data_IF_537422779865
#
_entry.id   IF_537422779865
#
_cell.length_a   1.000
_cell.length_b   1.000
_cell.length_c   1.000
_cell.angle_alpha   90.00
_cell.angle_beta   90.00
_cell.angle_gamma   90.00
#
_symmetry.space_group_name_H-M   'P 1'
#
loop_
_entity.id
_entity.type
_entity.pdbx_description
1 polymer ?
#
# COMPACT_ATOMS: atom_id res chain seq x y z
N UNK A 1 -9.19 -12.21 37.15
CA UNK A 1 -7.77 -11.70 37.18
C UNK A 1 -7.73 -10.64 36.33
N UNK A 2 -7.21 -9.00 36.45
CA UNK A 2 -7.20 -8.28 34.99
C UNK A 2 -5.47 -8.62 34.56
N UNK A 3 -4.55 -9.06 35.03
CA UNK A 3 -3.46 -9.46 35.03
C UNK A 3 -3.26 -10.32 34.27
N UNK A 4 -4.07 -11.92 33.78
CA UNK A 4 -4.00 -12.49 32.42
C UNK A 4 -3.78 -12.32 31.26
N UNK A 5 -4.71 -11.07 30.61
CA UNK A 5 -4.54 -10.72 29.52
C UNK A 5 -3.28 -10.18 29.30
N UNK A 6 -2.75 -9.03 29.76
CA UNK A 6 -1.34 -8.60 29.62
C UNK A 6 -0.54 -9.54 29.36
N UNK A 7 -0.31 -10.86 30.40
CA UNK A 7 0.71 -11.57 30.41
C UNK A 7 0.27 -12.72 28.73
N UNK A 8 -0.51 -12.97 28.41
CA UNK A 8 -0.98 -13.16 27.15
C UNK A 8 -0.80 -12.51 25.99
N UNK A 9 -0.63 -11.53 26.12
CA UNK A 9 -0.71 -10.42 24.80
C UNK A 9 1.40 -10.55 24.78
N UNK A 10 1.70 -10.65 26.13
CA UNK A 10 3.42 -10.33 26.31
C UNK A 10 4.13 -11.55 25.11
N UNK A 11 3.70 -12.87 26.06
CA UNK A 11 3.75 -14.13 25.17
C UNK A 11 3.30 -14.01 24.19
N UNK A 12 2.41 -13.66 23.76
CA UNK A 12 2.27 -13.14 21.95
C UNK A 12 3.05 -12.74 21.34
N UNK A 13 3.51 -11.32 21.79
CA UNK A 13 4.48 -10.86 21.03
C UNK A 13 5.62 -11.48 21.02
N UNK A 14 6.54 -12.14 21.88
CA UNK A 14 7.50 -12.81 22.24
C UNK A 14 7.38 -14.06 20.94
N UNK A 15 6.30 -14.60 20.99
CA UNK A 15 6.33 -15.54 19.75
C UNK A 15 6.16 -15.26 18.53
N UNK A 16 5.44 -14.13 17.99
CA UNK A 16 5.46 -13.19 16.90
C UNK A 16 7.41 -12.87 16.69
N UNK A 17 7.98 -12.29 17.57
CA UNK A 17 9.20 -11.71 17.34
C UNK A 17 10.57 -13.21 17.12
N UNK A 18 9.85 -14.22 18.03
CA UNK A 18 11.04 -15.30 17.52
C UNK A 18 10.45 -15.70 15.76
N UNK A 19 9.66 -15.60 15.46
CA UNK A 19 9.24 -16.10 14.52
C UNK A 19 9.53 -15.37 12.89
N UNK A 20 9.51 -13.60 13.61
CA UNK A 20 10.43 -12.60 12.59
C UNK A 20 12.04 -12.90 12.79
N UNK A 21 12.38 -14.10 13.64
CA UNK A 21 14.30 -14.29 13.69
C UNK A 21 14.69 -13.42 14.58
N UNK A 22 13.87 -12.19 15.23
CA UNK A 22 14.53 -11.24 16.06
C UNK A 22 14.75 -11.85 17.17
N UNK A 23 16.20 -11.43 17.68
CA UNK A 23 16.76 -11.86 18.93
C UNK A 23 16.85 -11.47 20.16
N UNK A 24 16.55 -10.02 20.21
CA UNK A 24 16.84 -9.33 21.51
C UNK A 24 15.39 -7.74 20.65
N UNK A 25 14.57 -7.75 21.59
CA UNK A 25 13.44 -6.52 21.66
C UNK A 25 13.53 -6.24 22.53
N UNK A 26 12.91 -4.87 22.80
CA UNK A 26 12.39 -4.19 23.98
C UNK A 26 11.18 -3.51 23.06
N UNK A 27 10.03 -3.41 24.77
CA UNK A 27 8.67 -3.22 24.56
C UNK A 27 8.36 -1.80 25.99
N UNK A 28 7.47 -1.48 25.69
CA UNK A 28 6.57 -0.83 26.41
C UNK A 28 5.11 -0.77 26.37
N UNK A 29 4.26 -0.41 27.45
CA UNK A 29 3.12 -0.15 26.36
C UNK A 29 2.70 0.96 28.16
N UNK A 30 1.96 2.15 27.44
CA UNK A 30 1.61 3.29 28.81
C UNK A 30 0.82 2.84 28.68
N UNK A 31 -0.32 4.10 29.12
CA UNK A 31 -1.49 4.15 29.24
C UNK A 31 -2.28 4.34 27.99
N UNK A 32 -1.65 5.18 27.51
CA UNK A 32 -1.85 5.84 26.17
C UNK A 32 -1.18 5.39 24.65
N UNK A 33 -0.13 4.85 24.74
CA UNK A 33 0.76 4.59 23.73
C UNK A 33 1.23 3.21 24.12
N UNK A 34 2.23 2.52 23.01
CA UNK A 34 2.95 1.11 22.98
C UNK A 34 3.80 1.68 21.96
N UNK A 35 5.39 1.44 22.24
CA UNK A 35 6.35 0.68 21.33
C UNK A 35 7.05 -0.20 21.65
N UNK A 36 7.30 -1.01 20.14
CA UNK A 36 8.23 -2.07 20.33
C UNK A 36 9.48 -2.16 18.98
N UNK A 37 10.95 -2.11 20.10
CA UNK A 37 12.14 -1.94 19.07
C UNK A 37 12.92 -2.88 19.20
N UNK A 38 13.28 -2.95 18.18
CA UNK A 38 14.36 -4.50 18.03
C UNK A 38 15.49 -3.84 17.16
N UNK A 39 16.64 -4.31 16.79
CA UNK A 39 17.63 -4.64 16.03
C UNK A 39 17.55 -5.96 14.99
N UNK A 40 17.66 -5.69 13.79
CA UNK A 40 17.90 -6.78 12.82
C UNK A 40 18.46 -6.24 11.75
N UNK A 41 19.64 -7.08 11.30
CA UNK A 41 20.75 -6.82 10.31
C UNK A 41 21.36 -5.53 10.16
N UNK A 42 22.11 -4.97 11.56
CA UNK A 42 22.77 -4.31 11.71
C UNK A 42 22.02 -2.58 11.71
N UNK A 43 20.76 -2.63 11.74
CA UNK A 43 19.43 -1.18 12.08
C UNK A 43 18.74 -1.89 12.67
N UNK A 44 18.58 -0.71 13.75
CA UNK A 44 17.53 -0.24 14.67
C UNK A 44 16.02 -0.18 14.00
N UNK A 45 15.27 -0.58 14.73
CA UNK A 45 14.18 -0.57 14.44
C UNK A 45 12.96 -0.16 15.53
N UNK A 46 12.22 1.04 15.04
CA UNK A 46 10.86 1.22 16.18
C UNK A 46 9.42 1.33 15.99
N UNK A 47 8.71 0.34 16.31
CA UNK A 47 7.57 0.71 15.77
C UNK A 47 6.67 1.01 16.85
N UNK A 48 5.84 2.67 16.95
CA UNK A 48 5.26 2.91 17.95
C UNK A 48 3.61 2.97 17.21
N UNK A 49 2.55 2.91 18.24
CA UNK A 49 1.38 2.94 17.87
C UNK A 49 0.70 4.08 19.30
N UNK A 50 -0.10 4.40 19.07
CA UNK A 50 -0.84 5.33 20.24
C UNK A 50 -2.44 5.32 20.33
N UNK A 51 -2.98 5.85 21.05
CA UNK A 51 -4.60 6.01 21.06
C UNK A 51 -5.12 7.50 20.10
N UNK A 52 -3.87 8.71 20.34
CA UNK A 52 -3.95 9.33 19.50
C UNK A 52 -4.20 9.22 17.55
N UNK A 53 -3.01 8.63 17.97
CA UNK A 53 -2.41 7.86 16.18
C UNK A 53 -3.39 7.29 15.73
N UNK A 54 -4.31 6.40 15.97
CA UNK A 54 -5.32 5.20 16.15
C UNK A 54 -6.65 6.30 15.66
N UNK A 55 -7.26 7.38 16.79
CA UNK A 55 -7.91 8.48 16.58
C UNK A 55 -8.17 8.75 15.38
N UNK A 56 -6.94 9.65 15.12
CA UNK A 56 -6.67 10.39 13.88
C UNK A 56 -7.02 9.88 12.70
N UNK A 57 -6.59 8.47 12.27
CA UNK A 57 -7.09 7.44 11.35
C UNK A 57 -8.77 6.62 11.50
N UNK A 58 -9.64 7.44 12.78
CA UNK A 58 -10.58 7.05 12.57
C UNK A 58 -11.08 5.56 13.56
N UNK A 59 -9.86 5.30 14.14
CA UNK A 59 -9.94 3.89 15.41
C UNK A 59 -9.80 4.59 16.57
N UNK A 60 -11.11 3.50 17.07
CA UNK A 60 -11.43 4.02 18.85
C UNK A 60 -10.48 3.11 19.10
N UNK A 61 -9.12 3.69 19.87
CA UNK A 61 -8.57 2.32 21.39
C UNK A 61 -8.69 3.29 21.99
N UNK A 62 -9.02 2.54 23.35
CA UNK A 62 -9.10 2.82 24.90
C UNK A 62 -8.31 2.83 26.15
N UNK A 63 -6.92 2.42 25.80
CA UNK A 63 -5.94 2.21 26.71
C UNK A 63 -4.61 1.48 25.57
N UNK A 64 -3.38 2.17 26.37
CA UNK A 64 -2.00 1.78 25.49
C UNK A 64 -1.88 0.17 25.50
N UNK A 65 -2.58 -1.04 26.49
CA UNK A 65 -3.01 -2.42 26.27
C UNK A 65 -3.80 -2.81 24.75
N UNK A 66 -4.44 -1.97 24.47
CA UNK A 66 -5.42 -2.08 23.17
C UNK A 66 -4.41 -1.53 22.13
N UNK A 67 -3.47 -0.63 22.35
CA UNK A 67 -2.31 -0.61 21.04
C UNK A 67 -1.50 -1.12 20.75
N UNK A 68 -0.92 -2.13 22.20
CA UNK A 68 -0.29 -3.21 22.38
C UNK A 68 -0.67 -4.60 21.55
N UNK A 69 -2.14 -4.63 21.73
CA UNK A 69 -2.67 -5.60 20.68
C UNK A 69 -2.92 -5.67 19.20
N UNK A 70 -3.20 -4.45 18.97
CA UNK A 70 -3.17 -3.89 17.53
C UNK A 70 -1.81 -4.35 16.89
N UNK A 71 -0.67 -3.43 17.68
CA UNK A 71 0.56 -3.63 17.21
C UNK A 71 1.02 -5.08 16.91
N UNK A 72 0.72 -5.93 17.77
CA UNK A 72 0.77 -7.33 18.20
C UNK A 72 0.32 -8.14 17.12
N UNK A 73 -0.94 -7.96 16.51
CA UNK A 73 -1.92 -8.41 15.79
C UNK A 73 -1.31 -8.23 14.57
N UNK A 74 -0.67 -7.04 14.29
CA UNK A 74 -0.09 -6.42 12.70
C UNK A 74 1.25 -7.19 12.44
N UNK A 75 2.06 -7.82 13.45
CA UNK A 75 3.49 -8.00 13.21
C UNK A 75 2.93 -9.80 13.12
N UNK A 76 2.09 -9.98 13.88
CA UNK A 76 1.48 -11.49 13.61
C UNK A 76 0.63 -11.33 12.47
N UNK A 77 0.21 -10.81 11.48
CA UNK A 77 -0.27 -10.37 9.99
C UNK A 77 1.16 -10.77 9.07
N UNK A 78 2.48 -9.62 9.58
CA UNK A 78 3.33 -9.97 8.81
C UNK A 78 3.58 -11.21 8.44
N UNK A 79 3.96 -12.03 9.60
CA UNK A 79 4.44 -13.29 10.26
C UNK A 79 3.58 -14.41 9.06
N UNK A 80 2.16 -13.89 9.35
CA UNK A 80 1.22 -14.54 8.47
C UNK A 80 1.24 -14.55 7.24
N UNK A 81 1.90 -13.65 6.15
CA UNK A 81 2.38 -13.07 4.97
C UNK A 81 3.58 -13.71 4.47
N UNK A 82 4.55 -13.90 5.48
CA UNK A 82 5.58 -14.53 5.54
C UNK A 82 5.44 -15.78 5.06
N UNK A 83 4.75 -16.75 6.17
CA UNK A 83 4.69 -18.30 6.28
C UNK A 83 3.92 -18.43 4.95
N UNK A 84 3.20 -17.78 4.53
CA UNK A 84 2.69 -18.35 3.04
C UNK A 84 3.59 -18.03 1.77
N UNK A 85 5.34 -17.85 1.98
CA UNK A 85 6.09 -17.62 0.98
C UNK A 85 5.88 -16.66 0.06
N UNK A 86 5.26 -15.33 0.55
CA UNK A 86 5.32 -14.26 -0.43
C UNK A 86 6.50 -13.42 -0.42
N UNK A 87 7.26 -13.26 0.65
CA UNK A 87 8.45 -12.55 0.91
C UNK A 87 8.86 -12.49 2.44
N UNK A 88 10.28 -12.80 2.43
CA UNK A 88 11.23 -12.66 3.69
C UNK A 88 10.93 -11.85 4.24
N UNK A 89 11.31 -11.84 5.47
CA UNK A 89 11.04 -10.61 6.74
C UNK A 89 11.88 -9.56 5.86
N UNK A 90 12.93 -10.05 5.93
CA UNK A 90 14.66 -9.10 5.17
C UNK A 90 14.12 -8.22 3.99
N UNK A 91 13.36 -8.56 3.49
CA UNK A 91 12.61 -8.30 2.29
C UNK A 91 11.51 -6.92 2.48
N UNK A 92 10.77 -7.51 3.80
CA UNK A 92 9.53 -6.10 4.38
C UNK A 92 10.82 -5.06 4.72
N UNK A 93 11.09 -5.70 5.87
CA UNK A 93 11.79 -4.40 7.02
C UNK A 93 12.77 -3.31 6.27
N UNK A 94 13.29 -4.01 4.68
CA UNK A 94 14.18 -2.98 3.66
C UNK A 94 13.54 -2.15 3.22
N UNK A 95 11.85 -2.39 2.75
CA UNK A 95 11.27 -1.78 2.38
C UNK A 95 10.69 -0.13 3.21
N UNK A 96 10.38 -0.68 4.63
CA UNK A 96 10.14 -0.48 5.86
C UNK A 96 11.67 0.90 6.16
N UNK A 97 12.39 0.59 5.42
CA UNK A 97 13.72 1.67 5.62
C UNK A 97 13.49 3.27 5.50
N UNK A 98 12.52 3.66 5.10
CA UNK A 98 12.18 4.98 4.00
C UNK A 98 11.03 5.62 5.41
N UNK A 99 11.57 6.67 5.83
CA UNK A 99 10.98 7.45 5.74
C UNK A 99 12.01 8.83 6.34
N UNK A 100 12.80 9.56 5.34
CA UNK A 100 13.58 10.65 6.09
C UNK A 100 12.68 11.33 7.08
N UNK A 101 13.60 11.23 8.25
CA UNK A 101 12.35 12.46 9.65
C UNK A 101 11.69 13.29 8.58
N UNK A 102 10.65 13.77 8.78
CA UNK A 102 10.30 14.90 8.56
C UNK A 102 11.22 16.01 7.97
N UNK A 103 11.78 15.79 6.62
CA UNK A 103 12.26 17.08 5.81
C UNK A 103 11.35 18.01 5.79
N UNK A 104 11.37 18.98 6.70
CA UNK A 104 10.98 19.76 6.29
C UNK A 104 11.17 20.92 4.70
N UNK A 105 10.44 20.52 4.26
CA UNK A 105 10.22 20.84 3.50
C UNK A 105 10.39 22.49 2.89
N UNK A 106 11.69 23.30 2.77
CA UNK A 106 11.33 24.72 2.81
C UNK A 106 10.86 24.90 1.47
N UNK A 107 9.53 26.00 2.43
CA UNK A 107 8.82 26.41 1.30
C UNK A 107 9.55 27.04 0.33
N UNK A 108 10.45 26.64 -0.81
CA UNK A 108 10.26 26.89 -1.86
C UNK A 108 9.62 27.01 -3.20
N UNK A 109 8.14 27.88 -3.12
CA UNK A 109 7.69 27.84 -4.30
C UNK A 109 8.31 28.96 -5.04
N UNK A 110 9.14 27.82 -6.72
CA UNK A 110 9.48 28.45 -7.70
C UNK A 110 8.26 29.01 -8.60
N UNK A 111 7.74 29.68 -8.54
CA UNK A 111 6.84 30.27 -9.66
C UNK A 111 7.12 30.23 -10.64
N UNK A 112 6.92 29.64 -11.48
CA UNK A 112 7.56 29.67 -12.87
C UNK A 112 6.11 30.12 -13.52
N UNK A 113 6.07 31.39 -14.03
CA UNK A 113 5.38 32.10 -15.06
C UNK A 113 5.55 31.60 -16.32
N UNK A 114 4.55 30.63 -16.55
CA UNK A 114 5.08 30.28 -17.88
C UNK A 114 4.25 30.91 -18.69
N UNK A 115 4.81 32.06 -19.87
CA UNK A 115 4.34 32.84 -20.95
C UNK A 115 4.13 31.97 -21.84
N UNK A 116 2.48 31.53 -22.41
CA UNK A 116 1.96 31.57 -23.58
C UNK A 116 2.11 32.25 -24.42
N UNK A 117 2.91 32.12 -25.48
CA UNK A 117 2.66 33.14 -26.79
C UNK A 117 1.68 32.25 -27.41
N UNK A 118 0.54 33.68 -27.00
CA UNK A 118 -0.69 33.35 -28.16
C UNK A 118 -0.13 33.01 -29.92
N UNK A 119 0.00 32.20 -30.01
CA UNK A 119 0.05 31.61 -31.44
C UNK A 119 -1.07 32.64 -32.68
N UNK A 120 -1.07 33.34 -33.42
CA UNK A 120 -1.85 34.43 -34.03
C UNK A 120 -2.95 33.80 -34.51
N UNK A 121 -4.42 34.08 -34.12
CA UNK A 121 -5.75 34.38 -34.83
C UNK A 121 -5.24 33.33 -36.53
N UNK A 122 -5.61 32.09 -36.22
CA UNK A 122 -5.94 31.68 -37.71
C UNK A 122 -7.42 31.84 -37.88
N UNK A 123 -7.86 32.79 -39.24
CA UNK A 123 -8.86 33.11 -39.79
C UNK A 123 -9.59 32.04 -40.35
N UNK A 124 -10.13 31.20 -39.69
CA UNK A 124 -11.14 30.37 -39.94
C UNK A 124 -12.20 30.66 -41.08
N UNK A 125 -12.94 30.48 -41.98
CA UNK A 125 -13.79 30.74 -43.29
C UNK A 125 -14.70 30.02 -42.22
N UNK A 126 -15.85 31.23 -42.42
CA UNK A 126 -17.34 30.61 -42.23
C UNK A 126 -17.82 29.54 -42.93
N UNK A 127 -18.24 28.22 -42.56
CA UNK A 127 -18.98 27.18 -43.16
C UNK A 127 -20.43 27.77 -42.46
N UNK A 128 -21.68 27.47 -43.23
CA UNK A 128 -23.26 27.65 -43.09
C UNK A 128 -23.37 26.62 -41.94
N UNK A 129 -24.32 27.38 -41.04
CA UNK A 129 -24.96 26.71 -39.79
C UNK A 129 -26.07 26.00 -40.62
N UNK A 130 -26.27 25.15 -41.21
CA UNK A 130 -27.37 23.96 -41.85
C UNK A 130 -27.47 22.58 -41.50
N UNK A 131 -26.11 22.03 -41.59
CA UNK A 131 -25.92 20.42 -41.18
C UNK A 131 -26.05 20.24 -39.94
N UNK A 132 -26.83 20.98 -38.85
CA UNK A 132 -27.10 20.17 -37.58
C UNK A 132 -27.99 19.48 -37.29
N UNK A 133 -28.84 18.82 -38.09
CA UNK A 133 -30.04 18.53 -37.79
C UNK A 133 -29.73 17.04 -38.37
N UNK A 134 -29.05 16.21 -38.72
CA UNK A 134 -28.66 14.79 -38.63
C UNK A 134 -28.33 13.93 -37.04
N UNK A 135 -29.10 13.41 -36.65
CA UNK A 135 -28.77 12.82 -35.25
C UNK A 135 -27.88 11.27 -35.73
N UNK A 136 -26.96 11.39 -34.94
CA UNK A 136 -25.68 10.38 -34.68
C UNK A 136 -26.32 9.41 -34.23
N UNK A 137 -26.64 7.97 -34.49
CA UNK A 137 -27.16 7.34 -33.82
C UNK A 137 -26.38 6.33 -33.03
N UNK A 138 -26.64 6.38 -31.89
CA UNK A 138 -25.98 5.47 -30.75
C UNK A 138 -26.03 3.68 -30.34
N UNK A 139 -25.03 3.43 -31.51
CA UNK A 139 -24.85 2.08 -31.51
C UNK A 139 -25.11 1.41 -29.81
N UNK A 140 -25.66 0.74 -30.30
CA UNK A 140 -26.47 -0.35 -29.03
C UNK A 140 -25.05 -1.18 -28.66
N UNK A 141 -24.87 -0.89 -27.37
CA UNK A 141 -24.05 -2.05 -26.30
C UNK A 141 -24.24 -3.26 -27.06
N UNK A 142 -23.15 -4.42 -26.90
CA UNK A 142 -23.30 -5.74 -27.03
C UNK A 142 -23.79 -6.58 -25.64
N UNK A 143 -24.73 -7.02 -25.35
CA UNK A 143 -25.27 -8.11 -24.20
C UNK A 143 -24.12 -9.12 -24.08
N UNK A 144 -23.70 -9.77 -22.94
CA UNK A 144 -22.69 -10.81 -22.02
C UNK A 144 -23.13 -12.04 -22.21
N UNK A 145 -23.52 -12.66 -23.51
CA UNK A 145 -23.54 -14.18 -23.71
C UNK A 145 -23.35 -14.52 -24.86
N UNK A 146 -22.07 -14.66 -25.17
CA UNK A 146 -21.31 -15.57 -26.22
C UNK A 146 -20.00 -15.83 -25.76
N UNK A 147 -19.30 -16.61 -25.34
CA UNK A 147 -17.53 -16.79 -25.26
C UNK A 147 -17.73 -18.41 -24.91
N UNK A 148 -18.33 -19.00 -26.44
CA UNK A 148 -17.58 -20.22 -26.35
C UNK A 148 -17.05 -21.02 -27.59
N UNK A 149 -16.03 -21.76 -27.49
CA UNK A 149 -15.69 -22.43 -28.53
C UNK A 149 -14.84 -21.32 -30.07
N UNK A 150 -13.55 -21.80 -30.01
CA UNK A 150 -12.69 -21.30 -31.20
C UNK A 150 -11.66 -22.32 -30.86
N UNK A 151 -10.91 -23.28 -31.80
CA UNK A 151 -10.05 -24.28 -31.31
C UNK A 151 -8.48 -23.75 -32.26
N UNK A 152 -7.36 -23.55 -32.21
CA UNK A 152 -6.60 -24.47 -32.86
C UNK A 152 -5.57 -23.93 -33.94
N UNK A 153 -4.87 -22.73 -33.50
CA UNK A 153 -3.52 -22.65 -34.77
C UNK A 153 -2.70 -23.12 -34.45
N UNK A 154 -2.17 -24.52 -35.08
CA UNK A 154 -0.93 -25.36 -35.01
C UNK A 154 -0.36 -24.90 -36.12
N UNK A 155 0.53 -23.92 -36.60
CA UNK A 155 1.37 -24.10 -37.76
C UNK A 155 2.73 -24.87 -37.68
N UNK A 156 2.58 -25.63 -38.75
CA UNK A 156 3.41 -26.56 -39.16
C UNK A 156 4.59 -26.10 -39.63
N UNK A 157 5.91 -26.28 -38.90
CA UNK A 157 7.28 -25.93 -39.74
C UNK A 157 7.73 -27.86 -40.15
N UNK A 158 8.01 -28.17 -41.53
CA UNK A 158 8.29 -29.25 -41.71
C UNK A 158 9.38 -29.26 -42.00
N UNK A 159 9.86 -30.06 -41.70
CA UNK A 159 11.82 -30.26 -41.21
C UNK A 159 12.45 -30.93 -42.64
N UNK A 160 13.28 -30.49 -43.11
CA UNK A 160 14.30 -30.76 -44.48
C UNK A 160 14.51 -32.21 -44.34
N UNK A 161 14.48 -33.04 -45.19
CA UNK A 161 15.73 -34.34 -45.43
C UNK A 161 16.73 -33.76 -45.27
N UNK A 162 17.73 -34.77 -44.94
CA UNK A 162 18.44 -35.55 -45.35
C UNK A 162 19.19 -36.78 -44.80
#
# INVERSE_FOLDING_TARGET
>A
MPNDEQSMYERKLTDVMKRLKVQDFHFNWDRTSCYVEFDYNENFYKLEHSVEKAKKKGIMLRNGLDCLVELTQSLDDLCGIIDRGMLDFETWISGMKQSPSETTVPEFQEEFEIKYKTVGRQNYTEYNTEELNEPISFGTEPSPNEFEQSPINRRTLSRARF
#
